data_IF_920657973226
#
_entry.id   IF_920657973226
#
_cell.length_a   1.000
_cell.length_b   1.000
_cell.length_c   1.000
_cell.angle_alpha   90.00
_cell.angle_beta   90.00
_cell.angle_gamma   90.00
#
_symmetry.space_group_name_H-M   'P 1'
#
loop_
_entity.id
_entity.type
_entity.pdbx_description
1 polymer ?
#
# COMPACT_ATOMS: atom_id res chain seq x y z
N UNK A 1 14.55 -5.41 -31.34
CA UNK A 1 14.69 -4.19 -31.57
C UNK A 1 13.37 -3.88 -30.70
N UNK A 2 14.14 -3.28 -29.31
CA UNK A 2 12.94 -2.68 -28.29
C UNK A 2 13.21 -1.41 -28.52
N UNK A 3 12.68 -0.28 -29.02
CA UNK A 3 12.86 1.06 -29.63
C UNK A 3 12.70 1.52 -27.86
N UNK A 4 14.01 2.43 -27.31
CA UNK A 4 14.29 3.44 -26.03
C UNK A 4 13.05 4.16 -26.03
N UNK A 5 12.15 4.15 -25.87
CA UNK A 5 10.93 5.35 -25.55
C UNK A 5 11.54 6.72 -24.09
N UNK A 6 12.12 6.10 -23.30
CA UNK A 6 12.59 6.79 -22.30
C UNK A 6 13.77 7.31 -23.10
N UNK A 7 13.80 8.01 -23.72
CA UNK A 7 15.27 8.97 -24.22
C UNK A 7 14.33 10.16 -24.13
N UNK A 8 13.03 10.76 -24.07
CA UNK A 8 12.59 11.83 -23.81
C UNK A 8 11.69 12.21 -22.80
N UNK A 9 12.69 11.20 -21.96
CA UNK A 9 12.42 11.91 -20.43
C UNK A 9 13.52 13.15 -20.03
N UNK A 10 12.48 14.11 -18.79
CA UNK A 10 13.55 15.40 -18.78
C UNK A 10 14.64 15.35 -17.74
N UNK A 11 15.01 13.82 -17.38
CA UNK A 11 16.11 13.37 -16.85
C UNK A 11 16.14 11.80 -17.39
N UNK A 12 17.62 11.75 -18.12
CA UNK A 12 18.08 10.45 -18.38
C UNK A 12 19.10 9.91 -17.35
N UNK A 13 17.91 8.80 -16.38
CA UNK A 13 18.77 7.83 -15.90
C UNK A 13 19.84 6.91 -16.45
N UNK A 14 21.10 7.47 -16.64
CA UNK A 14 22.09 6.89 -17.53
C UNK A 14 22.06 5.14 -17.55
N UNK A 15 21.13 4.94 -16.92
CA UNK A 15 21.02 2.88 -17.57
C UNK A 15 20.18 2.57 -18.14
N UNK A 16 20.49 2.19 -19.17
CA UNK A 16 20.43 1.82 -20.41
C UNK A 16 19.79 -0.24 -20.26
N UNK A 17 19.43 -0.19 -19.06
CA UNK A 17 19.38 -2.05 -18.97
C UNK A 17 21.00 -2.69 -18.94
N UNK A 18 20.51 -3.75 -18.69
CA UNK A 18 21.48 -5.03 -18.53
C UNK A 18 22.03 -5.55 -19.88
N UNK A 19 23.14 -5.72 -20.26
CA UNK A 19 23.44 -5.99 -21.81
C UNK A 19 22.81 -7.29 -21.86
N UNK A 20 22.44 -7.74 -22.80
CA UNK A 20 21.90 -8.91 -23.52
C UNK A 20 22.39 -10.09 -23.14
N UNK A 21 23.92 -10.09 -23.12
CA UNK A 21 24.54 -10.92 -22.87
C UNK A 21 24.55 -11.51 -21.00
N UNK A 22 24.48 -10.19 -20.37
CA UNK A 22 24.53 -10.32 -19.32
C UNK A 22 23.06 -11.35 -18.49
N UNK A 23 21.94 -11.03 -19.42
CA UNK A 23 20.61 -11.59 -19.47
C UNK A 23 20.86 -12.87 -19.49
N UNK A 24 21.50 -13.48 -20.84
CA UNK A 24 21.42 -14.78 -20.49
C UNK A 24 22.31 -15.75 -19.46
N UNK A 25 23.77 -15.17 -19.32
CA UNK A 25 24.22 -15.11 -18.42
C UNK A 25 23.30 -15.23 -16.81
N UNK A 26 22.88 -14.52 -16.53
CA UNK A 26 21.82 -14.66 -15.35
C UNK A 26 20.83 -15.68 -15.53
N UNK A 27 20.08 -16.26 -16.45
CA UNK A 27 18.97 -17.49 -16.69
C UNK A 27 19.81 -18.14 -16.54
N UNK A 28 21.06 -18.40 -16.92
CA UNK A 28 21.95 -19.96 -17.12
C UNK A 28 22.15 -19.94 -15.94
N UNK A 29 22.86 -19.20 -15.00
CA UNK A 29 23.16 -19.41 -13.24
C UNK A 29 22.17 -19.43 -12.75
N UNK A 30 20.89 -19.09 -12.87
CA UNK A 30 19.41 -19.20 -12.08
C UNK A 30 19.17 -20.98 -12.55
N UNK A 31 18.98 -21.20 -13.87
CA UNK A 31 18.87 -22.53 -13.81
C UNK A 31 19.71 -23.45 -13.46
N UNK A 32 20.88 -23.30 -13.50
CA UNK A 32 22.33 -24.25 -12.98
C UNK A 32 21.57 -24.37 -11.59
N UNK A 33 21.40 -22.88 -10.68
CA UNK A 33 21.44 -23.17 -9.33
C UNK A 33 20.18 -24.01 -9.08
N UNK A 34 19.48 -24.14 -9.55
CA UNK A 34 17.98 -25.18 -9.26
C UNK A 34 18.54 -26.29 -9.91
N UNK A 35 18.87 -26.59 -10.88
CA UNK A 35 19.21 -28.07 -10.44
C UNK A 35 20.28 -28.80 -9.91
N UNK A 36 21.39 -27.45 -9.46
CA UNK A 36 22.10 -28.00 -8.16
C UNK A 36 21.30 -28.63 -7.22
N UNK A 37 20.92 -27.58 -6.77
CA UNK A 37 19.55 -27.62 -5.16
C UNK A 37 18.35 -28.77 -5.33
N UNK A 38 18.15 -29.04 -6.89
CA UNK A 38 17.09 -30.35 -7.35
C UNK A 38 17.86 -31.71 -6.93
N UNK A 39 18.83 -32.16 -7.19
CA UNK A 39 20.10 -32.82 -6.96
C UNK A 39 20.78 -32.73 -5.57
N UNK A 40 20.82 -32.06 -4.74
CA UNK A 40 20.91 -31.86 -3.45
C UNK A 40 20.18 -31.98 -2.60
N UNK A 41 18.84 -31.40 -2.49
CA UNK A 41 17.97 -31.47 -1.19
C UNK A 41 16.78 -31.26 -2.31
N UNK A 42 16.11 -31.91 -2.56
CA UNK A 42 14.69 -31.76 -3.80
C UNK A 42 13.82 -31.09 -2.82
N UNK A 43 13.99 -31.27 -1.46
CA UNK A 43 13.10 -30.81 -0.54
C UNK A 43 12.61 -29.07 -0.39
N UNK A 44 14.25 -28.47 -0.97
CA UNK A 44 13.92 -27.27 -0.70
C UNK A 44 13.84 -26.25 -1.93
N UNK A 45 13.37 -26.91 -2.93
CA UNK A 45 13.28 -26.32 -4.47
C UNK A 45 12.46 -25.01 -4.04
N UNK A 46 11.08 -25.23 -3.57
CA UNK A 46 10.38 -23.97 -2.75
C UNK A 46 11.75 -22.63 -2.38
N UNK A 47 12.41 -22.71 -1.96
CA UNK A 47 13.16 -21.93 -1.47
C UNK A 47 13.60 -20.94 -2.58
N UNK A 48 13.77 -21.29 -3.82
CA UNK A 48 14.13 -20.18 -4.78
C UNK A 48 13.06 -19.41 -4.98
N UNK A 49 11.81 -19.50 -4.75
CA UNK A 49 10.66 -18.33 -4.68
C UNK A 49 10.75 -17.33 -3.55
N UNK A 50 11.57 -18.20 -2.44
CA UNK A 50 11.41 -17.20 -1.14
C UNK A 50 12.28 -15.25 -1.44
N UNK A 51 12.99 -15.00 -2.49
CA UNK A 51 13.34 -13.88 -2.40
C UNK A 51 12.30 -13.11 -3.53
N UNK A 52 11.58 -13.56 -4.09
CA UNK A 52 10.37 -13.51 -4.97
C UNK A 52 9.27 -12.93 -3.92
N UNK A 53 8.92 -14.06 -2.55
CA UNK A 53 7.44 -14.29 -2.18
C UNK A 53 8.21 -12.88 -1.28
N UNK A 54 9.29 -12.74 -0.76
CA UNK A 54 9.63 -12.00 0.04
C UNK A 54 9.45 -10.16 -0.22
N UNK A 55 9.71 -10.40 -1.95
CA UNK A 55 9.84 -8.99 -2.22
C UNK A 55 8.29 -8.61 -2.38
N UNK A 56 7.52 -9.81 -3.03
CA UNK A 56 6.05 -9.33 -3.10
C UNK A 56 5.12 -9.43 -2.12
N UNK A 57 5.48 -9.46 -1.08
CA UNK A 57 5.15 -9.48 -0.03
C UNK A 57 4.73 -8.12 0.96
N UNK A 58 6.07 -7.39 0.11
CA UNK A 58 6.09 -5.53 0.30
C UNK A 58 4.86 -4.92 -0.21
N UNK A 59 4.60 -5.67 -1.49
CA UNK A 59 3.18 -4.68 -2.20
C UNK A 59 2.07 -4.95 -1.21
N UNK A 60 1.76 -5.47 -0.59
CA UNK A 60 0.83 -5.38 0.40
C UNK A 60 0.59 -3.79 1.16
N UNK A 61 1.63 -3.62 1.46
CA UNK A 61 1.85 -2.12 1.89
C UNK A 61 1.16 -1.11 0.79
N UNK A 62 1.86 -1.39 -0.32
CA UNK A 62 1.20 -0.62 -1.37
C UNK A 62 -0.31 -0.86 -1.95
N UNK A 63 -0.78 -2.13 -1.72
CA UNK A 63 -2.21 -2.38 -2.15
C UNK A 63 -3.00 -1.60 -1.01
N UNK A 64 -2.64 -1.53 0.42
CA UNK A 64 -3.44 -0.81 1.57
C UNK A 64 -3.63 0.87 1.59
N UNK A 65 -2.23 1.16 0.90
CA UNK A 65 -2.26 2.77 0.67
C UNK A 65 -2.89 3.56 -0.81
N UNK A 66 -2.92 2.02 -1.55
CA UNK A 66 -3.84 2.49 -2.68
C UNK A 66 -5.45 2.32 -2.11
N UNK A 67 -5.81 1.17 -1.86
CA UNK A 67 -6.99 1.04 -1.24
C UNK A 67 -8.24 2.14 -0.05
N UNK A 68 -6.74 2.84 0.59
CA UNK A 68 -7.01 4.29 1.42
C UNK A 68 -7.38 4.87 0.31
N UNK A 69 -6.56 5.50 -0.34
CA UNK A 69 -6.36 6.48 -1.69
C UNK A 69 -8.05 6.74 -1.66
N UNK A 70 -7.80 5.22 -2.62
CA UNK A 70 -9.16 5.10 -3.37
C UNK A 70 -10.71 5.39 -2.60
N UNK A 71 -10.72 4.76 -1.80
CA UNK A 71 -12.19 5.01 -0.87
C UNK A 71 -11.92 6.70 -0.89
N UNK A 72 -10.74 6.83 0.19
CA UNK A 72 -10.62 8.76 0.60
C UNK A 72 -11.53 9.59 -0.29
N UNK A 73 -10.82 9.17 -2.15
CA UNK A 73 -11.11 9.88 -2.94
C UNK A 73 -12.78 9.62 -3.00
N UNK A 74 -13.17 8.29 -3.84
CA UNK A 74 -14.60 7.82 -3.81
C UNK A 74 -15.33 8.67 -2.97
N UNK A 75 -15.11 8.99 -1.52
CA UNK A 75 -16.29 9.81 -0.26
C UNK A 75 -16.17 11.18 -1.01
N UNK A 76 -14.65 11.49 -1.26
CA UNK A 76 -14.87 13.22 -2.35
C UNK A 76 -15.72 13.19 -3.36
N UNK A 77 -15.61 11.91 -3.55
CA UNK A 77 -16.83 12.18 -5.17
C UNK A 77 -18.15 11.89 -5.08
N UNK A 78 -18.53 11.38 -3.60
CA UNK A 78 -19.66 11.35 -3.54
C UNK A 78 -19.84 12.73 -3.04
N UNK A 79 -19.04 13.31 -1.88
CA UNK A 79 -19.50 14.44 -1.50
C UNK A 79 -19.65 15.56 -2.36
N UNK A 80 -18.54 15.57 -2.52
CA UNK A 80 -18.60 16.86 -4.27
C UNK A 80 -18.57 16.73 -5.61
N UNK A 81 -18.05 15.45 -6.09
CA UNK A 81 -18.57 15.00 -7.47
C UNK A 81 -17.48 15.84 -8.48
N UNK A 82 -17.56 15.44 -9.09
CA UNK A 82 -16.31 15.84 -10.14
C UNK A 82 -17.04 16.28 -11.79
N UNK A 83 -16.26 17.33 -12.18
CA UNK A 83 -16.07 16.71 -14.28
C UNK A 83 -14.59 16.68 -14.37
N UNK A 84 -15.05 16.40 -15.94
CA UNK A 84 -13.80 16.75 -16.78
C UNK A 84 -13.67 17.65 -17.57
N UNK A 85 -12.52 18.53 -18.01
CA UNK A 85 -12.21 19.33 -18.51
C UNK A 85 -10.61 19.46 -19.01
N UNK A 86 -10.76 19.15 -20.89
CA UNK A 86 -9.75 18.60 -21.23
C UNK A 86 -8.54 17.98 -20.82
N UNK A 87 -8.64 16.98 -20.00
CA UNK A 87 -7.97 16.04 -19.30
C UNK A 87 -7.64 15.74 -18.07
N UNK A 88 -7.95 17.04 -17.31
CA UNK A 88 -8.12 17.14 -15.89
C UNK A 88 -9.49 16.94 -15.52
N UNK A 89 -9.64 16.16 -14.20
CA UNK A 89 -10.08 15.97 -12.79
C UNK A 89 -10.41 17.48 -12.07
N UNK A 90 -11.76 17.64 -12.01
CA UNK A 90 -11.77 18.64 -10.90
C UNK A 90 -13.47 18.66 -10.28
N UNK A 91 -12.99 19.19 -8.68
CA UNK A 91 -14.05 18.54 -7.99
C UNK A 91 -15.29 19.80 -8.17
N UNK A 92 -16.70 19.96 -8.12
CA UNK A 92 -17.39 20.55 -7.80
C UNK A 92 -17.77 20.69 -6.72
N UNK A 93 -17.45 22.33 -5.63
CA UNK A 93 -17.94 22.22 -4.50
C UNK A 93 -19.42 22.57 -4.03
N UNK A 94 -20.13 23.71 -5.22
CA UNK A 94 -20.92 24.39 -4.89
C UNK A 94 -22.08 24.13 -5.91
N UNK A 95 -23.46 24.21 -6.12
CA UNK A 95 -24.88 23.94 -6.68
C UNK A 95 -24.39 25.47 -7.75
N UNK A 96 -24.24 26.17 -7.88
CA UNK A 96 -23.47 27.19 -8.43
C UNK A 96 -22.70 27.18 -9.53
N UNK A 97 -21.82 26.45 -9.40
CA UNK A 97 -20.40 25.82 -9.74
C UNK A 97 -20.98 24.73 -11.39
N UNK A 98 -21.65 23.88 -10.17
CA UNK A 98 -22.40 23.07 -11.05
C UNK A 98 -23.41 23.45 -12.58
N UNK A 99 -24.47 24.53 -12.15
CA UNK A 99 -24.77 25.45 -12.90
C UNK A 99 -24.07 25.70 -13.99
N UNK A 100 -23.14 26.78 -13.83
CA UNK A 100 -22.19 27.64 -14.63
C UNK A 100 -21.83 26.17 -15.54
N UNK A 101 -21.22 25.04 -15.19
CA UNK A 101 -20.10 24.06 -15.92
C UNK A 101 -21.57 23.61 -16.91
N UNK A 102 -22.60 23.47 -16.48
CA UNK A 102 -24.04 22.57 -17.12
C UNK A 102 -23.98 23.55 -18.40
N UNK A 103 -24.21 24.76 -17.63
CA UNK A 103 -24.37 25.79 -18.87
C UNK A 103 -23.12 26.06 -20.00
N UNK A 104 -21.62 26.15 -19.82
CA UNK A 104 -20.86 25.92 -20.52
C UNK A 104 -20.65 24.51 -21.17
N UNK A 105 -21.34 23.48 -21.11
CA UNK A 105 -21.54 22.09 -21.76
C UNK A 105 -20.35 21.10 -21.00
N UNK A 106 -20.22 21.03 -19.93
CA UNK A 106 -18.82 20.76 -19.62
C UNK A 106 -19.37 19.14 -19.03
N UNK A 107 -18.62 18.35 -19.48
CA UNK A 107 -18.59 17.28 -19.16
C UNK A 107 -18.96 16.40 -17.69
N UNK A 108 -19.97 16.42 -17.19
CA UNK A 108 -20.18 16.17 -15.73
C UNK A 108 -20.17 14.63 -15.30
N UNK A 109 -19.31 14.01 -14.66
CA UNK A 109 -19.55 12.99 -14.31
C UNK A 109 -20.20 12.34 -13.08
N UNK A 110 -20.06 13.47 -12.13
CA UNK A 110 -20.86 13.40 -11.16
C UNK A 110 -21.20 14.66 -10.45
N UNK A 111 -22.44 14.57 -10.04
CA UNK A 111 -22.73 15.89 -9.80
C UNK A 111 -22.40 16.31 -7.90
N UNK A 112 -22.46 15.35 -7.38
CA UNK A 112 -22.21 15.19 -6.10
C UNK A 112 -22.77 15.78 -4.97
N UNK A 113 -23.16 15.77 -3.52
CA UNK A 113 -24.36 15.49 -2.52
C UNK A 113 -24.39 17.11 -2.42
N UNK A 114 -23.03 18.08 -2.43
CA UNK A 114 -23.07 19.53 -2.06
C UNK A 114 -23.99 20.62 -2.83
N UNK A 115 -23.83 19.54 -4.42
CA UNK A 115 -24.68 20.38 -5.45
C UNK A 115 -26.22 20.45 -5.32
N UNK A 116 -26.73 19.93 -4.33
CA UNK A 116 -28.49 19.48 -4.22
C UNK A 116 -29.07 20.60 -3.19
N UNK A 117 -28.46 21.54 -3.45
CA UNK A 117 -28.92 22.86 -2.55
C UNK A 117 -28.45 22.45 -1.20
N UNK A 118 -29.01 23.52 -0.41
CA UNK A 118 -28.64 23.65 1.28
C UNK A 118 -28.98 22.29 2.06
N UNK A 119 -29.87 21.14 1.67
CA UNK A 119 -29.83 19.61 1.98
C UNK A 119 -28.78 19.40 1.47
N UNK A 120 -28.23 19.28 0.15
CA UNK A 120 -27.32 18.56 0.19
C UNK A 120 -25.45 19.02 0.63
N UNK A 121 -25.72 20.56 1.07
CA UNK A 121 -24.94 20.79 1.63
C UNK A 121 -24.50 20.01 2.99
N UNK A 122 -25.69 20.38 3.67
CA UNK A 122 -25.64 19.91 4.90
C UNK A 122 -25.15 18.36 5.07
N UNK A 123 -25.97 17.22 4.12
CA UNK A 123 -26.10 16.51 3.81
C UNK A 123 -24.12 15.88 3.47
N UNK A 124 -24.24 16.46 2.70
CA UNK A 124 -22.51 16.49 2.03
C UNK A 124 -21.58 16.86 3.62
N UNK A 125 -21.76 17.66 4.21
CA UNK A 125 -21.11 18.09 5.45
C UNK A 125 -20.58 16.35 6.40
N UNK A 126 -21.94 16.03 6.24
CA UNK A 126 -22.30 14.94 7.65
C UNK A 126 -21.20 13.87 6.65
N UNK A 127 -21.93 13.11 5.55
CA UNK A 127 -21.22 12.05 4.73
C UNK A 127 -19.35 12.37 4.36
N UNK A 128 -18.69 13.93 4.51
CA UNK A 128 -17.78 14.19 4.63
C UNK A 128 -16.82 13.55 5.91
N UNK A 129 -17.66 13.86 7.32
CA UNK A 129 -17.19 13.73 8.53
C UNK A 129 -16.91 12.09 8.80
N UNK A 130 -18.25 11.62 8.48
CA UNK A 130 -18.21 10.20 8.46
C UNK A 130 -17.55 9.40 7.83
N UNK A 131 -17.75 9.44 6.29
CA UNK A 131 -17.10 8.90 5.41
C UNK A 131 -15.68 9.12 5.98
N UNK A 132 -14.91 9.93 6.09
CA UNK A 132 -13.47 10.04 6.28
C UNK A 132 -13.05 9.38 7.73
N UNK A 133 -14.41 9.77 8.51
CA UNK A 133 -13.74 9.25 9.77
C UNK A 133 -13.41 7.66 9.96
N UNK A 134 -14.80 6.72 8.74
CA UNK A 134 -14.48 5.59 8.78
C UNK A 134 -13.60 4.82 8.13
N UNK A 135 -12.89 5.76 6.51
CA UNK A 135 -11.97 5.60 6.47
C UNK A 135 -10.43 5.85 7.02
N UNK A 136 -10.79 6.32 7.96
CA UNK A 136 -9.31 6.41 8.82
C UNK A 136 -9.24 5.54 9.77
N UNK A 137 -10.45 4.83 10.17
CA UNK A 137 -10.48 3.94 11.38
C UNK A 137 -9.89 3.04 10.82
N UNK A 138 -10.56 2.42 9.48
CA UNK A 138 -10.41 0.97 8.79
C UNK A 138 -8.89 1.42 8.37
N UNK A 139 -8.59 2.30 7.68
CA UNK A 139 -7.53 2.70 7.17
C UNK A 139 -5.91 2.50 8.47
N UNK A 140 -6.28 2.76 9.51
CA UNK A 140 -5.44 2.67 10.72
C UNK A 140 -5.44 1.15 10.77
N UNK A 141 -6.77 0.84 11.15
CA UNK A 141 -6.82 -0.94 11.85
C UNK A 141 -5.97 -1.65 10.56
N UNK A 142 -6.63 -1.78 9.43
CA UNK A 142 -5.89 -2.90 8.74
C UNK A 142 -4.19 -2.42 8.51
N UNK A 143 -3.77 -1.26 8.31
CA UNK A 143 -2.55 -1.09 8.15
C UNK A 143 -1.57 -1.65 9.06
N UNK A 144 -2.16 -1.73 10.20
CA UNK A 144 -1.89 -1.93 11.66
C UNK A 144 -1.52 -3.19 11.45
N UNK A 145 -2.53 -4.35 11.15
CA UNK A 145 -2.50 -5.59 11.33
C UNK A 145 -1.66 -6.25 10.16
N UNK A 146 -1.97 -4.99 9.28
CA UNK A 146 -0.92 -5.99 8.07
C UNK A 146 1.23 -5.73 8.50
N UNK A 147 0.90 -4.70 8.98
CA UNK A 147 2.58 -4.32 9.71
C UNK A 147 3.10 -5.16 10.43
N UNK A 148 2.33 -5.82 11.08
CA UNK A 148 2.29 -6.91 12.33
C UNK A 148 3.13 -7.70 11.71
N UNK A 149 1.94 -8.42 10.94
CA UNK A 149 2.06 -9.57 9.95
C UNK A 149 3.20 -9.60 9.46
N UNK A 150 3.64 -8.40 8.70
CA UNK A 150 5.07 -8.15 8.11
C UNK A 150 6.33 -8.78 9.19
N UNK A 151 6.49 -7.99 10.29
CA UNK A 151 6.93 -7.91 11.72
C UNK A 151 7.26 -9.86 11.58
N UNK A 152 5.78 -10.00 12.44
CA UNK A 152 6.04 -11.65 12.50
C UNK A 152 6.54 -12.75 11.86
N UNK A 153 6.48 -12.53 10.51
CA UNK A 153 6.42 -13.71 9.73
C UNK A 153 8.17 -13.35 8.75
N UNK A 154 8.47 -12.10 8.73
CA UNK A 154 9.19 -11.85 7.44
C UNK A 154 10.59 -11.10 8.13
N UNK A 155 10.10 -10.62 9.21
CA UNK A 155 11.25 -10.54 10.33
C UNK A 155 11.42 -11.17 11.31
N UNK A 156 11.03 -11.56 12.27
CA UNK A 156 11.06 -12.23 13.61
C UNK A 156 11.52 -13.95 12.95
N UNK A 157 11.11 -14.27 11.65
CA UNK A 157 11.44 -15.30 10.98
C UNK A 157 12.68 -15.91 10.41
N UNK A 158 13.45 -14.82 10.36
CA UNK A 158 15.01 -14.07 10.08
C UNK A 158 15.87 -14.90 11.20
N UNK A 159 15.69 -14.06 12.05
CA UNK A 159 16.63 -13.48 13.48
C UNK A 159 16.17 -14.03 14.55
N UNK A 160 14.55 -15.01 14.69
CA UNK A 160 14.37 -15.17 16.22
C UNK A 160 14.20 -17.09 15.97
N UNK A 161 15.34 -18.14 16.21
CA UNK A 161 15.10 -19.32 16.45
C UNK A 161 15.00 -19.39 17.87
N UNK A 162 13.24 -19.84 17.57
CA UNK A 162 12.61 -20.76 19.31
C UNK A 162 13.12 -21.84 19.66
N UNK A 163 13.45 -21.21 21.01
CA UNK A 163 14.64 -22.07 21.67
C UNK A 163 15.07 -21.38 22.95
N UNK A 164 15.00 -19.90 23.39
CA UNK A 164 15.61 -19.29 24.29
C UNK A 164 15.13 -19.55 25.54
N UNK A 165 15.53 -19.84 26.56
CA UNK A 165 15.39 -20.18 28.31
C UNK A 165 15.14 -18.84 28.61
N UNK A 166 13.71 -18.64 29.57
CA UNK A 166 13.27 -17.39 29.82
C UNK A 166 14.22 -17.18 31.06
N UNK A 167 14.75 -15.94 31.14
CA UNK A 167 15.63 -14.97 32.13
C UNK A 167 15.00 -15.18 33.32
N UNK A 168 15.39 -16.31 34.54
CA UNK A 168 14.89 -16.32 35.47
C UNK A 168 15.68 -15.54 36.34
N UNK A 169 15.41 -14.02 36.87
CA UNK A 169 16.34 -13.22 37.57
C UNK A 169 16.47 -13.93 39.10
N UNK A 170 17.95 -14.11 39.08
CA UNK A 170 18.63 -14.53 40.95
C UNK A 170 18.00 -13.88 41.62
N UNK A 171 16.96 -14.08 42.38
CA UNK A 171 16.33 -13.23 43.36
C UNK A 171 15.12 -13.81 43.84
N UNK A 172 14.91 -13.31 44.97
CA UNK A 172 13.35 -13.73 46.12
C UNK A 172 12.71 -13.25 45.36
N UNK A 173 11.55 -13.97 45.00
CA UNK A 173 9.64 -13.15 44.88
C UNK A 173 9.54 -13.08 46.29
N UNK A 174 9.83 -11.61 46.41
CA UNK A 174 9.57 -10.71 47.99
C UNK A 174 7.66 -10.77 47.94
N UNK A 175 6.99 -11.66 48.43
CA UNK A 175 5.66 -11.53 49.09
C UNK A 175 5.41 -10.26 50.26
N UNK A 176 6.20 -10.50 51.43
CA UNK A 176 6.02 -9.58 52.23
C UNK A 176 7.73 -8.93 52.91
N UNK A 177 7.61 -7.57 52.91
CA UNK A 177 8.91 -6.91 53.38
C UNK A 177 7.85 -5.99 54.68
N UNK A 178 8.60 -7.03 56.08
CA UNK A 178 9.04 -5.99 57.32
C UNK A 178 9.74 -5.37 57.45
N UNK A 179 9.62 -4.43 57.92
CA UNK A 179 10.56 -3.24 58.82
C UNK A 179 10.44 -3.26 60.23
N UNK A 180 11.47 -3.85 60.63
CA UNK A 180 11.58 -3.71 61.84
C UNK A 180 12.68 -3.02 62.59
N UNK A 181 11.89 -2.09 63.12
CA UNK A 181 12.31 -0.48 63.51
C UNK A 181 13.14 -1.54 65.21
#
# INVERSE_FOLDING_TARGET
MFNNEASNAAIELGFSGFGTTAGWIGIAVFFGGVVLLAIGEPLEIPEVLSPLVNALSYTRLAAVLLAKAGTAFAVNLIVFGAYFNGGNFHFIFTAAELSKLQAEGADIMFAGLTTGGTLGLIGGAVALILGHTVVLALGVTSAGLQAVRLEYVEFFGKFYEGGGRDYIPFGYERTHTTIDE
#
